data_IF_400012906520
#
_entry.id   IF_400012906520
#
_cell.length_a   1.000
_cell.length_b   1.000
_cell.length_c   1.000
_cell.angle_alpha   90.00
_cell.angle_beta   90.00
_cell.angle_gamma   90.00
#
_symmetry.space_group_name_H-M   'P 1'
#
loop_
_entity.id
_entity.type
_entity.pdbx_description
1 polymer ?
#
# COMPACT_ATOMS: atom_id res chain seq x y z
N UNK A 1 -31.16 3.18 -9.82
CA UNK A 1 -29.62 3.15 -9.99
C UNK A 1 -29.23 4.07 -10.45
N UNK A 2 -30.09 5.36 -9.97
CA UNK A 2 -29.18 7.08 -10.10
C UNK A 2 -27.95 6.95 -9.48
N UNK A 3 -27.46 6.37 -8.12
CA UNK A 3 -25.96 6.66 -7.74
C UNK A 3 -24.87 5.96 -7.67
N UNK A 4 -24.99 4.26 -8.74
CA UNK A 4 -23.72 3.61 -9.18
C UNK A 4 -22.67 4.29 -9.91
N UNK A 5 -22.94 5.46 -10.50
CA UNK A 5 -21.46 6.06 -11.49
C UNK A 5 -21.21 7.15 -10.04
N UNK A 6 -21.87 7.97 -9.03
CA UNK A 6 -21.18 8.16 -7.79
C UNK A 6 -20.25 7.40 -7.31
N UNK A 7 -21.06 6.16 -6.39
CA UNK A 7 -20.24 5.12 -6.03
C UNK A 7 -18.87 4.56 -6.73
N UNK A 8 -18.95 4.67 -8.31
CA UNK A 8 -17.75 3.93 -9.05
C UNK A 8 -16.53 5.00 -9.06
N UNK A 9 -16.81 6.50 -9.35
CA UNK A 9 -16.71 7.61 -9.04
C UNK A 9 -15.09 7.05 -7.97
N UNK A 10 -15.81 7.31 -6.67
CA UNK A 10 -15.39 7.09 -5.12
C UNK A 10 -14.56 5.80 -5.19
N UNK A 11 -15.19 4.72 -5.70
CA UNK A 11 -14.40 3.99 -5.45
C UNK A 11 -13.17 3.64 -6.25
N UNK A 12 -13.06 3.76 -7.71
CA UNK A 12 -11.98 4.46 -8.52
C UNK A 12 -10.92 5.37 -7.65
N UNK A 13 -11.40 6.31 -6.93
CA UNK A 13 -10.51 7.59 -6.63
C UNK A 13 -9.97 6.85 -4.96
N UNK A 14 -10.43 6.11 -4.82
CA UNK A 14 -9.87 5.31 -3.74
C UNK A 14 -8.75 4.53 -4.14
N UNK A 15 -9.14 3.74 -4.85
CA UNK A 15 -7.96 2.23 -5.37
C UNK A 15 -6.52 3.51 -6.52
N UNK A 16 -6.96 4.65 -6.69
CA UNK A 16 -5.72 5.55 -7.42
C UNK A 16 -5.19 6.55 -6.78
N UNK A 17 -5.38 6.83 -5.31
CA UNK A 17 -5.15 7.30 -4.37
C UNK A 17 -3.95 7.58 -4.28
N UNK A 18 -3.31 6.31 -4.38
CA UNK A 18 -1.71 6.50 -3.85
C UNK A 18 -0.88 7.04 -4.99
N UNK A 19 -1.31 7.34 -5.97
CA UNK A 19 -0.76 8.04 -6.46
C UNK A 19 -0.28 9.73 -6.78
N UNK A 20 -0.97 9.92 -5.41
CA UNK A 20 -0.44 11.25 -5.42
C UNK A 20 -0.41 11.47 -3.55
N UNK A 21 0.40 10.59 -3.26
CA UNK A 21 0.46 10.22 -1.73
C UNK A 21 2.01 10.31 -1.95
N UNK A 22 2.67 11.19 -0.70
CA UNK A 22 4.01 11.01 -0.44
C UNK A 22 4.64 10.49 0.55
N UNK A 23 5.85 9.53 0.17
CA UNK A 23 6.51 9.10 1.08
C UNK A 23 7.00 9.61 2.52
N UNK A 24 6.93 10.88 2.36
CA UNK A 24 7.89 11.21 3.78
C UNK A 24 6.01 11.52 4.74
N UNK A 25 5.20 11.97 4.13
CA UNK A 25 4.11 11.74 4.89
C UNK A 25 3.44 10.84 5.11
N UNK A 26 3.95 9.89 4.68
CA UNK A 26 3.46 8.55 4.87
C UNK A 26 4.28 7.42 6.09
N UNK A 27 5.68 8.06 5.94
CA UNK A 27 6.36 7.76 6.72
C UNK A 27 6.53 8.72 8.23
N UNK A 28 5.82 9.69 8.18
CA UNK A 28 5.97 10.57 9.19
C UNK A 28 6.71 10.15 10.47
N UNK A 29 8.31 10.27 10.26
CA UNK A 29 9.36 10.32 10.71
C UNK A 29 9.46 8.76 11.61
N UNK A 30 8.87 8.06 11.60
CA UNK A 30 8.71 6.63 12.11
C UNK A 30 9.84 5.91 11.70
N UNK A 31 11.09 6.28 11.71
CA UNK A 31 12.31 5.91 11.76
C UNK A 31 13.33 5.62 12.69
N UNK A 32 13.42 4.68 13.64
CA UNK A 32 14.41 4.07 14.62
C UNK A 32 15.19 3.84 14.38
N UNK A 33 16.67 4.20 14.92
CA UNK A 33 17.86 4.00 14.97
C UNK A 33 18.17 3.17 16.01
N UNK A 34 18.24 1.52 16.01
CA UNK A 34 18.15 0.89 17.13
C UNK A 34 19.47 -0.94 16.39
N UNK A 35 20.45 -0.64 17.06
CA UNK A 35 21.49 -1.21 17.60
C UNK A 35 21.25 -3.14 17.22
N UNK A 36 19.89 -3.18 16.17
CA UNK A 36 19.55 -4.61 16.71
C UNK A 36 20.51 -5.30 14.87
N UNK A 37 21.08 -6.37 15.20
CA UNK A 37 21.68 -6.82 13.83
C UNK A 37 20.69 -8.39 13.24
N UNK A 38 19.44 -8.30 13.92
CA UNK A 38 18.49 -8.87 13.89
C UNK A 38 17.31 -8.68 12.31
N UNK A 39 17.56 -9.75 11.57
CA UNK A 39 16.56 -9.32 10.19
C UNK A 39 14.84 -9.17 10.38
N UNK A 40 14.16 -8.29 10.48
CA UNK A 40 12.96 -8.02 10.78
C UNK A 40 11.76 -8.26 9.52
N UNK A 41 11.07 -9.30 10.03
CA UNK A 41 9.94 -10.12 8.79
C UNK A 41 9.05 -9.32 9.34
N UNK A 42 8.01 -8.36 8.14
CA UNK A 42 6.67 -8.28 8.46
C UNK A 42 5.82 -9.55 7.19
N UNK A 43 5.10 -10.19 7.73
CA UNK A 43 4.10 -10.73 6.97
C UNK A 43 2.87 -10.30 6.96
N UNK A 44 2.03 -10.62 6.07
CA UNK A 44 0.39 -11.06 6.40
C UNK A 44 -0.27 -9.41 5.49
N UNK A 45 0.92 -9.56 4.77
CA UNK A 45 0.48 -7.98 4.23
C UNK A 45 -0.55 -7.70 3.53
N UNK A 46 -1.57 -7.54 3.57
CA UNK A 46 -3.03 -7.83 2.45
C UNK A 46 -2.55 -6.48 1.32
N UNK A 47 -2.50 -6.62 0.15
CA UNK A 47 -2.36 -5.46 -1.44
C UNK A 47 -3.75 -6.52 -1.94
N UNK A 48 -4.39 -5.07 -2.22
CA UNK A 48 -5.30 -4.71 -3.24
C UNK A 48 -4.67 -4.05 -4.23
N UNK A 49 -4.68 -4.70 -5.52
CA UNK A 49 -4.27 -3.94 -6.70
C UNK A 49 -5.01 -3.34 -8.09
N UNK A 50 -5.34 -2.31 -8.51
CA UNK A 50 -6.29 -2.18 -9.52
C UNK A 50 -5.28 -2.07 -11.01
N UNK A 51 -5.67 -3.27 -11.97
CA UNK A 51 -5.19 -2.45 -13.06
C UNK A 51 -6.21 -2.22 -14.45
N UNK A 52 -5.76 -0.87 -14.64
CA UNK A 52 -6.59 -0.01 -15.48
C UNK A 52 -6.88 -0.31 -17.06
N UNK A 53 -6.13 -1.58 -17.60
CA UNK A 53 -5.77 -2.02 -18.98
C UNK A 53 -7.63 -2.98 -19.17
N UNK A 54 -7.56 -3.69 -17.84
CA UNK A 54 -8.38 -5.63 -17.51
C UNK A 54 -9.59 -4.66 -16.76
N UNK A 55 -9.19 -3.47 -16.09
CA UNK A 55 -10.33 -2.73 -14.72
C UNK A 55 -10.70 -4.09 -14.35
N UNK A 56 -9.51 -4.84 -13.71
CA UNK A 56 -9.87 -5.72 -13.00
C UNK A 56 -9.08 -5.98 -11.65
N UNK A 57 -9.22 -5.95 -9.99
CA UNK A 57 -8.76 -5.88 -8.87
C UNK A 57 -8.11 -7.30 -8.71
N UNK A 58 -6.98 -7.13 -8.07
CA UNK A 58 -6.03 -8.18 -7.51
C UNK A 58 -6.14 -8.08 -5.82
N UNK A 59 -6.16 -9.27 -5.17
CA UNK A 59 -6.09 -9.65 -4.27
C UNK A 59 -4.68 -10.29 -4.02
N UNK A 60 -3.75 -10.01 -2.91
CA UNK A 60 -2.51 -10.94 -2.51
C UNK A 60 -2.12 -10.79 -1.44
N UNK A 61 -1.35 -11.37 -0.76
CA UNK A 61 -0.62 -11.11 0.38
C UNK A 61 0.83 -11.57 0.16
N UNK A 62 1.68 -10.74 0.79
CA UNK A 62 2.88 -10.14 0.78
C UNK A 62 3.75 -10.64 1.95
N UNK A 63 4.88 -11.05 1.41
CA UNK A 63 5.73 -10.55 2.94
C UNK A 63 6.62 -9.91 2.85
N UNK A 64 7.68 -8.78 3.46
CA UNK A 64 8.62 -7.34 3.27
C UNK A 64 9.74 -8.11 4.82
N UNK A 65 11.05 -8.03 4.14
CA UNK A 65 12.04 -7.90 4.99
C UNK A 65 12.97 -7.64 4.84
N UNK A 66 13.52 -6.25 6.15
CA UNK A 66 14.09 -5.62 5.76
C UNK A 66 15.42 -6.62 6.88
N UNK A 67 17.02 -6.19 6.43
CA UNK A 67 18.07 -6.54 6.97
C UNK A 67 18.82 -4.93 7.30
N UNK A 68 18.86 -4.79 8.52
CA UNK A 68 19.53 -3.83 9.16
C UNK A 68 21.35 -3.90 8.72
N UNK A 69 21.78 -2.76 7.83
CA UNK A 69 23.29 -2.74 7.50
C UNK A 69 23.13 -1.12 7.66
N UNK A 70 23.71 -0.99 9.14
CA UNK A 70 24.19 -0.15 9.30
C UNK A 70 25.67 -0.26 9.91
#
# INVERSE_FOLDING_TARGET
MRDTPKRVVKALQFLTKGYNESLDELLNGAVFSEDANEMVLVRDIDILSFVRTSYTTYHWTRACGVHSQW
#
